data_IF_370388484904
#
_entry.id   IF_370388484904
#
_cell.length_a   1.000
_cell.length_b   1.000
_cell.length_c   1.000
_cell.angle_alpha   90.00
_cell.angle_beta   90.00
_cell.angle_gamma   90.00
#
_symmetry.space_group_name_H-M   'P 1'
#
loop_
_entity.id
_entity.type
_entity.pdbx_description
1 polymer ?
#
# COMPACT_ATOMS: atom_id res chain seq x y z
N UNK A 1 -20.92 -16.13 -12.38
CA UNK A 1 -20.35 -15.26 -11.78
C UNK A 1 -19.53 -15.20 -11.11
N UNK A 2 -18.31 -14.31 -10.91
CA UNK A 2 -17.47 -14.15 -10.04
C UNK A 2 -17.40 -13.31 -9.05
N UNK A 3 -17.56 -13.01 -7.97
CA UNK A 3 -17.39 -11.92 -6.92
C UNK A 3 -16.01 -11.98 -6.56
N UNK A 4 -15.89 -10.48 -6.62
CA UNK A 4 -14.36 -10.04 -6.66
C UNK A 4 -14.42 -9.97 -4.90
N UNK A 5 -13.07 -10.63 -4.68
CA UNK A 5 -12.50 -10.32 -3.27
C UNK A 5 -12.50 -9.04 -2.90
N UNK A 6 -12.59 -8.22 -1.55
CA UNK A 6 -11.93 -6.89 -0.75
C UNK A 6 -11.55 -6.96 0.54
N UNK A 7 -10.82 -6.43 0.62
CA UNK A 7 -10.21 -6.32 1.94
C UNK A 7 -10.24 -4.48 2.22
N UNK A 8 -10.51 -4.20 3.39
CA UNK A 8 -10.43 -2.63 3.65
C UNK A 8 -9.53 -2.76 5.04
N UNK A 9 -8.86 -1.73 4.64
CA UNK A 9 -8.23 -1.84 6.81
C UNK A 9 -7.60 -0.12 6.49
N UNK A 10 -8.03 0.04 8.20
CA UNK A 10 -7.21 1.34 8.10
C UNK A 10 -6.74 1.51 9.55
N UNK A 11 -5.99 2.34 9.66
CA UNK A 11 -5.17 2.37 11.19
C UNK A 11 -4.51 3.86 11.00
N UNK A 12 -4.46 4.21 12.43
CA UNK A 12 -3.76 5.29 12.80
C UNK A 12 -2.20 5.58 12.26
N UNK A 13 -2.04 6.12 11.43
CA UNK A 13 -0.63 6.21 11.36
C UNK A 13 0.25 6.36 12.58
N UNK A 14 1.94 4.85 12.80
CA UNK A 14 2.22 4.95 13.56
C UNK A 14 3.08 3.77 13.02
N UNK A 15 4.71 3.78 14.04
CA UNK A 15 5.63 2.84 13.60
C UNK A 15 4.95 1.50 13.48
N UNK A 16 3.63 1.44 14.00
CA UNK A 16 3.68 -0.09 13.85
C UNK A 16 2.36 -0.45 12.70
N UNK A 17 1.71 0.68 12.38
CA UNK A 17 0.81 0.46 11.17
C UNK A 17 1.16 -0.63 10.06
N UNK A 18 2.55 -0.16 9.71
CA UNK A 18 2.47 -0.65 8.14
C UNK A 18 2.40 -2.34 8.42
N UNK A 19 3.67 -2.67 9.78
CA UNK A 19 3.42 -4.05 10.16
C UNK A 19 1.65 -4.85 10.00
N UNK A 20 1.12 -3.90 10.97
CA UNK A 20 -0.30 -4.23 11.12
C UNK A 20 -1.13 -4.62 10.00
N UNK A 21 -1.00 -3.58 8.59
CA UNK A 21 -1.99 -3.34 8.19
C UNK A 21 -0.92 -5.01 6.57
N UNK A 22 0.23 -5.06 6.53
CA UNK A 22 0.64 -6.34 5.95
C UNK A 22 0.51 -7.10 6.56
N UNK A 23 0.22 -7.56 7.42
CA UNK A 23 -0.19 -8.94 8.42
C UNK A 23 -1.87 -9.20 7.75
N UNK A 24 -2.69 -7.89 7.38
CA UNK A 24 -4.11 -8.09 7.15
C UNK A 24 -4.26 -8.72 5.78
N UNK A 25 -3.07 -7.64 4.98
CA UNK A 25 -3.09 -8.14 3.78
C UNK A 25 -2.95 -9.34 3.29
N UNK A 26 -1.78 -10.27 4.14
CA UNK A 26 -1.00 -11.44 3.85
C UNK A 26 -1.72 -12.44 3.70
N UNK A 27 -2.53 -12.25 5.02
CA UNK A 27 -3.91 -13.16 5.66
C UNK A 27 -4.78 -13.06 4.56
N UNK A 28 -5.24 -11.77 3.83
CA UNK A 28 -5.98 -11.69 2.81
C UNK A 28 -5.73 -12.57 1.11
N UNK A 29 -4.39 -12.33 1.03
CA UNK A 29 -3.94 -12.96 -0.21
C UNK A 29 -3.92 -14.62 -0.05
N UNK A 30 -3.80 -15.19 1.05
CA UNK A 30 -3.68 -16.41 1.56
C UNK A 30 -5.01 -17.20 0.57
N UNK A 31 -6.31 -16.26 0.97
CA UNK A 31 -7.69 -16.87 0.43
C UNK A 31 -7.71 -16.56 -1.29
N UNK A 32 -6.84 -16.45 -1.65
CA UNK A 32 -6.54 -16.13 -3.07
C UNK A 32 -5.57 -17.59 -3.61
N UNK A 33 -5.53 -18.17 -5.00
CA UNK A 33 -4.99 -19.15 -5.45
C UNK A 33 -3.65 -18.61 -5.97
N UNK A 34 -2.97 -18.00 -4.93
CA UNK A 34 -1.53 -17.73 -5.27
C UNK A 34 -0.36 -18.51 -5.29
N UNK A 35 0.35 -18.84 -5.62
CA UNK A 35 1.87 -19.26 -5.22
C UNK A 35 2.09 -18.50 -4.30
N UNK A 36 2.72 -19.43 -2.84
CA UNK A 36 3.46 -18.53 -2.13
C UNK A 36 4.76 -16.98 -2.34
N UNK A 37 5.45 -17.75 -3.29
CA UNK A 37 6.14 -16.72 -3.74
C UNK A 37 5.58 -15.46 -4.11
N UNK A 38 4.71 -15.40 -5.11
CA UNK A 38 4.12 -14.29 -5.67
C UNK A 38 3.13 -13.89 -4.20
N UNK A 39 2.71 -14.44 -3.49
CA UNK A 39 2.06 -13.80 -2.28
C UNK A 39 3.30 -12.75 -1.58
N UNK A 40 4.39 -13.19 -1.34
CA UNK A 40 5.12 -12.77 -0.81
C UNK A 40 5.67 -11.16 -1.50
N UNK A 41 5.95 -11.52 -2.59
CA UNK A 41 6.74 -10.36 -3.80
C UNK A 41 5.19 -9.62 -3.41
N UNK A 42 4.03 -9.87 -3.85
CA UNK A 42 2.86 -8.90 -3.46
C UNK A 42 3.44 -7.86 -2.44
N UNK A 43 3.17 -8.40 -1.28
CA UNK A 43 3.41 -7.86 0.22
C UNK A 43 4.55 -7.44 0.55
N UNK A 44 5.95 -7.52 -0.36
CA UNK A 44 7.05 -6.84 -0.16
C UNK A 44 6.54 -5.41 -1.17
N UNK A 45 6.09 -5.76 -2.24
CA UNK A 45 5.85 -4.28 -2.81
C UNK A 45 5.05 -3.39 -2.04
N UNK A 46 4.19 -4.20 -1.06
CA UNK A 46 2.59 -3.29 -1.29
C UNK A 46 3.89 -2.84 0.43
N UNK A 47 4.59 -3.19 0.83
CA UNK A 47 5.26 -3.01 2.13
C UNK A 47 5.87 -1.79 1.91
N UNK A 48 6.36 -1.56 0.75
CA UNK A 48 7.22 -0.29 0.36
C UNK A 48 6.23 1.27 0.42
N UNK A 49 4.90 0.82 -0.04
CA UNK A 49 4.22 2.19 -0.25
C UNK A 49 3.63 2.12 1.24
N UNK A 50 3.30 1.24 2.13
CA UNK A 50 3.01 1.39 3.78
C UNK A 50 4.21 1.69 4.59
N UNK A 51 5.20 1.93 3.99
CA UNK A 51 6.40 2.45 4.54
C UNK A 51 6.45 3.96 4.29
N UNK A 52 6.33 4.01 2.75
CA UNK A 52 6.13 5.33 2.48
C UNK A 52 5.16 6.29 3.16
N UNK A 53 3.89 5.78 3.35
CA UNK A 53 2.87 6.46 3.96
C UNK A 53 3.13 6.39 5.34
N UNK A 54 3.45 6.12 6.33
CA UNK A 54 3.80 6.23 7.41
C UNK A 54 4.39 7.21 7.91
N UNK A 55 6.02 7.03 7.06
CA UNK A 55 6.50 8.28 6.69
C UNK A 55 6.31 9.21 6.17
N UNK A 56 5.81 9.66 5.49
CA UNK A 56 4.80 10.85 5.24
C UNK A 56 3.80 11.34 6.64
N UNK A 57 3.40 10.43 6.82
CA UNK A 57 2.32 11.04 7.96
C UNK A 57 3.27 11.35 9.06
N UNK A 58 4.09 10.76 9.58
CA UNK A 58 5.12 11.33 10.28
C UNK A 58 5.71 12.47 10.57
N UNK A 59 5.75 13.02 9.52
CA UNK A 59 6.64 14.44 8.48
C UNK A 59 5.92 15.14 8.77
N UNK A 60 4.88 15.37 8.72
CA UNK A 60 4.09 16.03 9.09
C UNK A 60 3.88 16.93 10.13
N UNK A 61 4.81 17.90 11.07
CA UNK A 61 5.44 18.31 11.61
C UNK A 61 4.42 19.68 12.09
N UNK A 62 2.69 19.32 11.84
CA UNK A 62 2.29 20.37 12.24
C UNK A 62 1.50 20.51 13.64
N UNK A 63 1.56 21.47 14.16
CA UNK A 63 1.15 21.35 15.28
C UNK A 63 -0.26 20.86 15.88
N UNK A 64 -0.69 19.76 14.95
CA UNK A 64 -1.92 19.15 14.92
C UNK A 64 -1.69 18.12 16.27
N UNK A 65 -2.57 18.12 16.80
CA UNK A 65 -3.00 17.04 17.67
C UNK A 65 -3.12 15.84 17.08
N UNK A 66 -3.63 15.80 15.97
CA UNK A 66 -4.64 14.41 15.00
C UNK A 66 -2.89 13.33 14.62
N UNK A 67 -2.71 12.50 14.61
CA UNK A 67 -1.74 11.17 13.55
C UNK A 67 -2.65 11.82 12.46
N UNK A 68 -2.29 11.33 11.74
CA UNK A 68 -2.98 10.93 10.02
C UNK A 68 -3.48 9.54 10.21
N UNK A 69 -4.41 9.11 9.21
CA UNK A 69 -3.90 7.42 8.89
C UNK A 69 -3.82 7.25 7.82
N UNK A 70 -3.87 5.62 7.81
CA UNK A 70 -3.27 4.99 6.57
C UNK A 70 -4.17 4.12 5.96
N UNK A 71 -5.08 3.74 4.81
CA UNK A 71 -6.32 2.72 5.08
C UNK A 71 -5.13 2.26 3.06
N UNK A 72 -5.95 1.12 3.46
CA UNK A 72 -5.92 -0.09 2.68
C UNK A 72 -6.97 -0.88 2.09
N UNK A 73 -6.78 -0.24 0.28
CA UNK A 73 -8.30 -1.47 0.13
C UNK A 73 -7.73 -2.08 -0.83
N UNK A 74 -7.71 -3.33 -1.31
CA UNK A 74 -7.37 -4.22 -1.97
C UNK A 74 -8.80 -5.13 -2.54
N UNK A 75 -8.22 -5.28 -4.03
CA UNK A 75 -9.70 -6.10 -4.56
C UNK A 75 -8.67 -6.70 -5.07
N UNK A 76 -9.76 -8.24 -5.61
CA UNK A 76 -9.40 -9.08 -6.23
C UNK A 76 -9.43 -9.99 -7.00
N UNK A 77 -9.56 -10.55 -8.48
CA UNK A 77 -10.87 -11.74 -8.77
C UNK A 77 -10.38 -12.66 -7.88
N UNK A 78 -11.08 -13.73 -7.86
CA UNK A 78 -11.38 -15.07 -6.76
C UNK A 78 -10.03 -15.80 -6.70
N UNK A 79 -9.29 -16.15 -8.59
CA UNK A 79 -8.75 -17.15 -8.86
C UNK A 79 -7.05 -16.20 -8.43
N UNK A 80 -7.48 -14.50 -7.88
CA UNK A 80 -5.95 -13.94 -7.95
C UNK A 80 -5.21 -13.54 -9.33
N UNK A 81 -6.08 -13.61 -10.09
CA UNK A 81 -4.99 -13.64 -11.41
C UNK A 81 -5.17 -11.83 -11.61
N UNK A 82 -6.06 -11.28 -11.09
CA UNK A 82 -5.85 -9.54 -11.20
C UNK A 82 -6.30 -9.38 -9.66
N UNK A 83 -5.58 -8.25 -9.41
CA UNK A 83 -5.39 -7.91 -7.88
C UNK A 83 -5.32 -6.22 -8.39
N UNK A 84 -5.94 -5.59 -7.04
CA UNK A 84 -5.79 -4.08 -6.87
C UNK A 84 -5.18 -3.51 -5.80
N UNK A 85 -4.03 -2.95 -5.65
CA UNK A 85 -4.14 -2.52 -4.22
C UNK A 85 -3.87 -0.98 -4.24
N UNK A 86 -4.93 -0.38 -3.15
CA UNK A 86 -4.53 1.02 -2.82
C UNK A 86 -4.20 1.20 -1.60
N UNK A 87 -3.31 2.33 -1.68
CA UNK A 87 -2.88 2.41 -0.24
C UNK A 87 -2.97 4.19 -0.42
N UNK A 88 -3.70 4.73 0.67
CA UNK A 88 -3.97 5.56 1.13
C UNK A 88 -3.47 6.77 2.34
N UNK A 89 -3.02 8.01 2.00
CA UNK A 89 -2.80 8.20 3.54
C UNK A 89 -3.34 10.21 3.75
N UNK A 90 -3.75 9.96 4.59
CA UNK A 90 -4.81 11.27 5.04
C UNK A 90 -3.67 12.33 4.70
N UNK A 91 -2.58 12.48 5.60
CA UNK A 91 -1.48 13.31 6.10
C UNK A 91 -1.24 14.17 4.60
N UNK A 92 -0.51 15.45 4.88
CA UNK A 92 -0.34 16.21 4.11
C UNK A 92 1.19 15.93 3.10
N UNK A 93 0.89 16.16 2.10
CA UNK A 93 2.24 15.56 1.10
C UNK A 93 3.13 16.62 1.01
N UNK A 94 4.31 15.99 1.37
CA UNK A 94 5.78 16.65 1.13
C UNK A 94 6.53 16.58 0.44
N UNK A 95 6.47 17.44 -0.42
CA UNK A 95 7.05 17.49 -1.94
C UNK A 95 8.40 16.79 -1.53
N UNK A 96 9.55 17.02 -0.96
CA UNK A 96 10.74 16.28 -0.25
C UNK A 96 10.45 14.50 -0.72
N UNK A 97 9.17 14.07 -0.18
CA UNK A 97 9.01 12.79 -0.64
C UNK A 97 9.25 12.54 -2.10
N UNK A 98 10.06 13.13 -3.59
CA UNK A 98 10.18 13.01 -4.45
C UNK A 98 11.69 12.78 -4.07
N UNK A 99 12.50 12.94 -3.56
CA UNK A 99 13.69 12.87 -3.80
C UNK A 99 14.43 11.36 -3.42
N UNK A 100 15.62 11.37 -4.04
CA UNK A 100 16.26 9.99 -4.68
C UNK A 100 16.04 9.26 -3.82
N UNK A 101 16.46 9.40 -2.02
CA UNK A 101 15.92 8.51 -1.15
C UNK A 101 14.90 7.71 -1.23
N UNK A 102 14.07 7.76 -2.04
CA UNK A 102 12.79 7.13 -2.33
C UNK A 102 12.77 5.97 -3.56
N UNK A 103 13.65 6.49 -4.15
CA UNK A 103 14.24 5.63 -5.45
C UNK A 103 13.86 4.13 -5.14
N UNK A 104 14.25 3.07 -4.04
CA UNK A 104 14.53 2.31 -4.15
C UNK A 104 12.88 1.58 -3.55
N UNK A 105 12.17 2.06 -2.86
CA UNK A 105 11.07 1.61 -2.52
C UNK A 105 10.13 1.16 -3.64
N UNK A 106 10.17 2.76 -4.75
CA UNK A 106 9.62 2.79 -5.96
C UNK A 106 9.73 1.80 -7.24
N UNK A 107 11.19 1.64 -7.10
CA UNK A 107 11.62 0.53 -7.85
C UNK A 107 11.54 -0.91 -7.33
N UNK A 108 11.24 -1.56 -6.55
CA UNK A 108 10.76 -2.53 -6.12
C UNK A 108 9.25 -2.64 -6.08
N UNK A 109 8.70 -1.53 -6.11
CA UNK A 109 7.40 -1.41 -6.38
C UNK A 109 6.77 -2.04 -8.08
N UNK A 110 7.75 -0.99 -8.87
CA UNK A 110 7.83 -1.36 -9.96
C UNK A 110 8.40 -2.66 -11.22
N UNK A 111 8.96 -3.47 -9.70
CA UNK A 111 9.66 -4.43 -10.46
C UNK A 111 8.98 -5.85 -10.06
N UNK A 112 7.69 -5.67 -9.33
CA UNK A 112 6.43 -6.64 -9.04
C UNK A 112 5.45 -6.59 -9.33
N UNK A 113 5.08 -5.40 -9.34
CA UNK A 113 3.50 -4.71 -10.22
C UNK A 113 3.93 -4.42 -11.44
N UNK A 114 2.72 -4.55 -11.74
CA UNK A 114 2.54 -4.79 -13.36
C UNK A 114 2.63 -3.06 -13.56
N UNK A 115 1.78 -2.49 -13.19
CA UNK A 115 1.52 -0.67 -12.76
C UNK A 115 1.59 -0.41 -11.42
N UNK A 116 2.07 0.82 -11.67
CA UNK A 116 2.22 2.02 -10.15
C UNK A 116 1.48 3.49 -10.60
N UNK A 117 0.58 3.68 -9.86
CA UNK A 117 0.07 4.72 -10.10
C UNK A 117 -0.21 5.96 -9.21
N UNK A 118 0.62 7.00 -8.87
CA UNK A 118 0.88 7.87 -7.74
C UNK A 118 0.11 9.10 -7.86
N UNK A 119 -0.78 9.23 -6.90
CA UNK A 119 -1.81 10.55 -6.72
C UNK A 119 -1.51 11.19 -5.98
N UNK A 120 -0.94 12.54 -5.63
CA UNK A 120 -0.49 13.61 -4.88
C UNK A 120 -1.40 14.63 -4.13
N UNK A 121 -2.64 14.60 -4.70
CA UNK A 121 -3.39 16.01 -4.93
C UNK A 121 -3.92 15.92 -3.66
N UNK A 122 -4.66 15.11 -3.37
CA UNK A 122 -5.00 15.08 -1.42
C UNK A 122 -4.34 14.32 -0.98
N UNK A 123 -3.27 14.46 -0.30
CA UNK A 123 -2.92 13.30 0.47
C UNK A 123 -1.89 12.26 -0.47
N UNK A 124 -1.49 11.31 -0.43
CA UNK A 124 -1.27 10.42 -1.22
C UNK A 124 -1.73 9.63 -1.28
N UNK A 125 -1.82 8.64 -2.53
CA UNK A 125 -2.81 7.80 -2.97
C UNK A 125 -1.50 6.69 -3.70
N UNK A 126 -1.39 5.88 -3.38
CA UNK A 126 -0.58 4.73 -4.48
C UNK A 126 -1.52 3.80 -4.57
N UNK A 127 -1.06 3.13 -6.31
CA UNK A 127 -2.31 2.29 -6.78
C UNK A 127 -1.41 1.29 -7.37
N UNK A 128 -1.65 0.30 -7.02
CA UNK A 128 -0.95 -1.29 -7.54
C UNK A 128 -1.63 -1.99 -8.32
N UNK A 129 -0.97 -2.67 -9.31
CA UNK A 129 -1.47 -3.48 -10.05
C UNK A 129 -1.09 -4.78 -10.24
N UNK A 130 -1.13 -5.73 -10.12
CA UNK A 130 -1.05 -7.22 -10.54
C UNK A 130 -1.50 -8.02 -11.19
N UNK A 131 -1.01 -8.52 -11.84
CA UNK A 131 -1.72 -9.45 -12.71
C UNK A 131 -0.91 -10.91 -13.24
N UNK A 132 -1.29 -11.81 -12.81
CA UNK A 132 -0.30 -13.15 -13.04
C UNK A 132 -0.60 -14.05 -14.37
#
# INVERSE_FOLDING_TARGET
MTSERELRVSRMASAAAPKSIRHALDAFLKTLALPDERREDIVLAVGEALANAAEHAYEVRQPRAEPGTIELHATATPDGRRIAIEIRDSGCFIERAARDDRGFGFRIMRSIARDVAIDTGQGTKVLLTFEQ
#
